data_IF_808211456815
#
_entry.id   IF_808211456815
#
_cell.length_a   1.000
_cell.length_b   1.000
_cell.length_c   1.000
_cell.angle_alpha   90.00
_cell.angle_beta   90.00
_cell.angle_gamma   90.00
#
_symmetry.space_group_name_H-M   'P 1'
#
loop_
_entity.id
_entity.type
_entity.pdbx_description
1 polymer ?
#
# COMPACT_ATOMS: atom_id res chain seq x y z
N UNK A 1 4.15 -3.69 -17.73
CA UNK A 1 4.63 -4.31 -16.24
C UNK A 1 5.33 -5.53 -16.56
N UNK A 2 6.80 -5.74 -15.62
CA UNK A 2 7.33 -7.32 -16.15
C UNK A 2 6.59 -8.16 -15.68
N UNK A 3 6.48 -9.50 -15.91
CA UNK A 3 6.27 -10.64 -15.20
C UNK A 3 6.31 -10.80 -13.80
N UNK A 4 7.60 -10.61 -13.85
CA UNK A 4 7.85 -11.37 -12.38
C UNK A 4 7.52 -10.03 -11.21
N UNK A 5 7.24 -8.73 -11.78
CA UNK A 5 6.46 -7.63 -10.83
C UNK A 5 4.95 -8.18 -10.64
N UNK A 6 4.88 -8.08 -11.71
CA UNK A 6 3.26 -9.07 -11.83
C UNK A 6 2.96 -10.22 -10.64
N UNK A 7 4.00 -11.11 -10.64
CA UNK A 7 3.71 -12.33 -9.72
C UNK A 7 4.01 -11.75 -8.51
N UNK A 8 4.74 -10.82 -8.10
CA UNK A 8 5.20 -10.02 -7.13
C UNK A 8 3.94 -9.50 -6.55
N UNK A 9 2.99 -8.53 -7.03
CA UNK A 9 1.82 -8.02 -6.69
C UNK A 9 0.63 -8.72 -6.24
N UNK A 10 0.76 -10.06 -6.93
CA UNK A 10 0.12 -11.29 -6.49
C UNK A 10 -0.21 -12.06 -5.40
N UNK A 11 1.74 -12.09 -5.59
CA UNK A 11 1.76 -12.47 -3.75
C UNK A 11 1.83 -11.04 -2.77
N UNK A 12 1.49 -9.87 -2.63
CA UNK A 12 1.19 -9.41 -2.03
C UNK A 12 -0.07 -9.11 -1.68
N UNK A 13 -0.80 -8.87 -2.59
CA UNK A 13 -2.15 -9.50 -2.53
C UNK A 13 -2.82 -10.41 -1.72
N UNK A 14 -2.02 -11.35 -1.77
CA UNK A 14 -2.53 -12.71 -0.77
C UNK A 14 -1.85 -12.69 0.22
N UNK A 15 -1.19 -12.48 0.61
CA UNK A 15 -0.45 -12.11 1.90
C UNK A 15 -0.94 -10.99 2.51
N UNK A 16 -1.65 -9.38 1.91
CA UNK A 16 -2.28 -8.72 2.46
C UNK A 16 -4.09 -9.14 2.79
N UNK A 17 -4.69 -9.71 2.23
CA UNK A 17 -5.76 -10.40 2.01
C UNK A 17 -5.76 -11.25 3.18
N UNK A 18 -5.06 -11.76 3.61
CA UNK A 18 -4.74 -13.20 4.73
C UNK A 18 -4.61 -12.37 5.95
N UNK A 19 -3.58 -11.17 5.91
CA UNK A 19 -3.18 -10.49 6.85
C UNK A 19 -4.67 -9.89 7.87
N UNK A 20 -5.21 -9.04 6.54
CA UNK A 20 -6.30 -8.37 7.24
C UNK A 20 -7.62 -9.17 7.32
N UNK A 21 -7.82 -10.51 7.12
CA UNK A 21 -8.60 -11.06 6.94
C UNK A 21 -9.24 -12.11 8.10
N UNK A 22 -7.68 -12.31 9.09
CA UNK A 22 -7.72 -13.53 9.50
C UNK A 22 -7.08 -12.27 11.27
N UNK A 23 -6.26 -11.51 11.38
CA UNK A 23 -5.88 -10.78 12.08
C UNK A 23 -6.06 -9.56 12.78
N UNK A 24 -7.46 -9.16 12.25
CA UNK A 24 -8.51 -7.88 13.17
C UNK A 24 -9.47 -8.56 13.38
N UNK A 25 -10.33 -7.60 14.08
CA UNK A 25 -11.72 -8.09 14.94
C UNK A 25 -12.41 -7.84 13.65
N UNK A 26 -13.85 -8.36 13.60
CA UNK A 26 -14.24 -9.20 12.59
C UNK A 26 -15.11 -7.37 11.60
N UNK A 27 -15.26 -6.54 12.69
CA UNK A 27 -15.12 -5.07 12.10
C UNK A 27 -14.06 -4.96 11.37
N UNK A 28 -13.22 -4.25 11.87
CA UNK A 28 -12.06 -4.06 11.87
C UNK A 28 -11.86 -4.47 10.36
N UNK A 29 -11.59 -5.80 9.98
CA UNK A 29 -10.91 -6.46 9.05
C UNK A 29 -11.50 -6.46 8.19
N UNK A 30 -13.06 -6.11 8.35
CA UNK A 30 -13.81 -6.09 6.81
C UNK A 30 -13.90 -4.33 6.36
N UNK A 31 -14.02 -3.59 7.27
CA UNK A 31 -13.44 -2.15 6.53
C UNK A 31 -12.22 -1.92 6.07
N UNK A 32 -10.90 -2.61 6.86
CA UNK A 32 -9.42 -2.34 6.19
C UNK A 32 -9.57 -2.90 4.88
N UNK A 33 -9.51 -4.11 5.13
CA UNK A 33 -9.59 -4.92 3.56
C UNK A 33 -10.29 -4.27 2.53
N UNK A 34 -11.20 -3.66 2.55
CA UNK A 34 -11.89 -2.94 1.38
C UNK A 34 -11.58 -1.90 1.20
N UNK A 35 -11.18 -1.07 2.26
CA UNK A 35 -10.69 -0.02 1.77
C UNK A 35 -9.19 -0.13 1.01
N UNK A 36 -8.79 -0.96 1.41
CA UNK A 36 -6.84 -1.08 0.67
C UNK A 36 -7.40 -1.55 -0.41
N UNK A 37 -8.11 -2.71 -0.74
CA UNK A 37 -9.14 -2.82 -2.55
C UNK A 37 -9.30 -1.30 -3.08
N UNK A 38 -9.91 -0.66 -2.67
CA UNK A 38 -10.49 0.63 -3.01
C UNK A 38 -9.32 1.57 -3.42
N UNK A 39 -8.60 1.40 -2.82
CA UNK A 39 -7.19 2.64 -3.13
C UNK A 39 -6.07 1.50 -3.58
N UNK A 40 -5.96 0.20 -3.69
CA UNK A 40 -5.37 -0.26 -4.93
C UNK A 40 -6.06 0.18 -6.38
N UNK A 41 -7.23 0.15 -6.29
CA UNK A 41 -8.00 0.53 -7.84
C UNK A 41 -7.80 2.12 -8.53
N UNK A 42 -7.99 2.69 -7.32
CA UNK A 42 -8.15 4.23 -7.47
C UNK A 42 -6.15 4.66 -7.73
N UNK A 43 -5.44 3.56 -7.51
CA UNK A 43 -3.98 4.12 -7.57
C UNK A 43 -3.77 3.61 -8.74
N UNK A 44 -4.46 2.77 -9.98
CA UNK A 44 -4.56 2.17 -10.73
C UNK A 44 -4.68 3.18 -11.74
N UNK A 45 -5.80 3.91 -11.47
CA UNK A 45 -6.92 5.16 -12.25
C UNK A 45 -6.26 5.54 -12.15
N UNK A 46 -5.60 6.92 -11.24
CA UNK A 46 -4.44 7.67 -10.89
C UNK A 46 -3.39 7.73 -12.06
N UNK A 47 -2.88 6.24 -11.56
CA UNK A 47 -1.17 5.77 -12.21
C UNK A 47 -1.66 6.01 -13.47
N UNK A 48 -3.29 5.98 -14.25
CA UNK A 48 -2.78 5.28 -15.73
C UNK A 48 -3.25 6.66 -15.98
N UNK A 49 -4.29 7.35 -15.46
CA UNK A 49 -4.07 9.25 -15.94
C UNK A 49 -2.95 10.15 -15.87
N UNK A 50 -2.21 9.64 -15.28
CA UNK A 50 -0.66 10.86 -15.27
C UNK A 50 0.31 10.18 -15.95
N UNK A 51 -0.09 9.26 -16.72
CA UNK A 51 1.21 8.04 -17.26
C UNK A 51 2.14 7.69 -16.44
N UNK A 52 2.06 6.92 -15.47
CA UNK A 52 3.39 6.54 -14.45
C UNK A 52 3.68 5.49 -15.17
N UNK A 53 5.41 5.50 -15.14
CA UNK A 53 6.02 4.78 -15.69
C UNK A 53 6.11 3.26 -14.26
N UNK A 54 6.52 2.07 -15.21
CA UNK A 54 6.63 0.76 -15.18
C UNK A 54 6.96 0.33 -13.21
N UNK A 55 7.95 1.21 -13.44
CA UNK A 55 8.81 0.90 -12.20
C UNK A 55 8.37 1.71 -11.23
N UNK A 56 7.41 2.99 -11.13
CA UNK A 56 7.21 3.19 -10.11
C UNK A 56 5.78 2.99 -9.94
N UNK A 57 4.74 2.70 -11.13
CA UNK A 57 3.64 1.88 -10.93
C UNK A 57 4.16 0.77 -9.73
N UNK A 58 4.64 -0.07 -9.75
CA UNK A 58 4.99 -1.75 -9.04
C UNK A 58 5.06 -0.64 -7.21
N UNK A 59 5.98 -0.11 -7.33
CA UNK A 59 6.54 0.35 -6.18
C UNK A 59 4.88 1.25 -5.17
N UNK A 60 4.59 2.22 -6.20
CA UNK A 60 3.27 2.35 -5.59
C UNK A 60 2.18 1.66 -5.13
N UNK A 61 1.56 0.61 -6.22
CA UNK A 61 0.99 -0.87 -5.83
C UNK A 61 1.24 -1.09 -4.88
N UNK A 62 2.51 -1.93 -4.71
CA UNK A 62 3.05 -2.33 -3.45
C UNK A 62 2.35 -1.35 -2.11
N UNK A 63 2.95 0.09 -2.19
CA UNK A 63 2.79 0.90 -1.00
C UNK A 63 1.56 0.74 -1.25
N UNK A 64 0.70 0.85 -1.96
CA UNK A 64 -1.19 1.11 -1.50
C UNK A 64 -1.52 -0.65 -1.34
N UNK A 65 -0.66 -1.85 -1.61
CA UNK A 65 -1.12 -3.05 -0.89
C UNK A 65 -0.99 -3.25 0.80
N UNK A 66 0.34 -2.49 1.30
CA UNK A 66 0.58 -2.56 2.70
C UNK A 66 0.88 -1.65 3.62
N UNK A 67 -0.02 -0.53 3.19
CA UNK A 67 -0.22 0.77 3.80
C UNK A 67 -1.32 1.02 5.08
N UNK A 68 -1.99 -0.06 4.99
CA UNK A 68 -2.54 -0.22 6.25
C UNK A 68 -2.36 -1.51 7.00
N UNK A 69 -1.68 -2.67 6.31
CA UNK A 69 -1.59 -3.42 7.03
C UNK A 69 -1.31 -3.77 8.80
N UNK A 70 -0.57 -2.44 8.97
CA UNK A 70 0.16 -2.36 10.35
C UNK A 70 -1.45 -2.52 11.01
N UNK A 71 -2.67 -2.15 10.92
CA UNK A 71 -3.69 -2.65 11.67
C UNK A 71 -3.71 -3.77 11.98
N UNK A 72 -3.24 -4.78 11.37
CA UNK A 72 -2.98 -6.22 11.90
C UNK A 72 -2.61 -6.79 13.20
N UNK A 73 -1.47 -5.63 13.67
CA UNK A 73 -1.10 -5.70 15.29
C UNK A 73 -1.78 -5.20 16.04
N UNK A 74 -3.25 -5.20 15.99
CA UNK A 74 -4.16 -4.88 17.09
C UNK A 74 -4.22 -3.70 17.56
N UNK A 75 -3.78 -2.57 17.35
CA UNK A 75 -3.47 -1.06 17.72
C UNK A 75 -3.56 0.01 16.24
N UNK A 76 -4.07 0.82 16.19
CA UNK A 76 -4.46 1.79 15.38
C UNK A 76 -3.16 2.89 15.42
N UNK A 77 -2.37 2.55 16.90
CA UNK A 77 -1.18 3.40 16.92
C UNK A 77 0.28 3.51 15.88
N UNK A 78 0.65 4.57 15.66
CA UNK A 78 1.88 4.15 14.56
C UNK A 78 1.97 3.16 13.62
N UNK A 79 0.34 2.67 13.04
CA UNK A 79 0.13 1.38 12.24
C UNK A 79 1.06 1.71 10.75
N UNK A 80 1.35 2.74 10.56
CA UNK A 80 2.59 2.93 9.69
C UNK A 80 3.68 2.65 9.88
N UNK A 81 4.10 2.84 11.02
CA UNK A 81 5.88 2.00 11.52
C UNK A 81 5.45 0.25 11.08
N UNK A 82 4.04 -0.12 11.60
CA UNK A 82 4.38 -1.60 11.06
C UNK A 82 4.28 -2.17 9.94
N UNK A 83 2.92 -1.28 9.12
CA UNK A 83 3.05 -1.45 7.39
C UNK A 83 4.31 -1.51 7.01
N UNK A 84 4.80 -0.30 7.04
CA UNK A 84 6.48 -0.40 6.50
C UNK A 84 7.57 -1.41 7.04
N UNK A 85 7.25 -2.37 8.40
CA UNK A 85 7.98 -3.05 8.73
C UNK A 85 7.85 -4.55 8.19
N UNK A 86 6.31 -4.92 7.65
CA UNK A 86 6.01 -5.76 6.91
C UNK A 86 6.26 -5.44 5.40
N UNK A 87 6.07 -4.60 4.85
CA UNK A 87 6.36 -4.53 3.33
C UNK A 87 8.22 -4.75 3.31
N UNK A 88 8.72 -4.09 4.53
CA UNK A 88 10.44 -4.76 4.08
C UNK A 88 10.71 -6.12 4.48
N UNK A 89 9.79 -6.79 5.29
CA UNK A 89 9.93 -8.23 5.73
C UNK A 89 9.66 -8.99 4.31
N UNK A 90 8.48 -8.69 3.87
CA UNK A 90 8.07 -8.96 2.56
C UNK A 90 8.82 -9.34 1.11
N UNK A 91 9.62 -7.83 0.75
CA UNK A 91 10.30 -7.48 -0.44
C UNK A 91 11.71 -8.12 -0.14
N UNK A 92 12.02 -8.09 1.09
CA UNK A 92 13.81 -8.49 1.64
C UNK A 92 13.90 -9.69 0.85
N UNK A 93 13.58 -10.86 0.53
CA UNK A 93 13.43 -12.50 -0.01
C UNK A 93 13.53 -12.02 -1.38
N UNK A 94 12.98 -10.89 -2.29
CA UNK A 94 12.17 -10.85 -3.48
C UNK A 94 13.02 -10.01 -4.49
N UNK A 95 14.61 -9.69 -4.06
CA UNK A 95 15.45 -9.23 -4.97
C UNK A 95 14.96 -7.63 -5.68
N UNK A 96 14.14 -6.97 -4.53
CA UNK A 96 13.23 -5.88 -5.50
C UNK A 96 14.71 -4.70 -5.29
N UNK A 97 14.69 -4.07 -6.19
CA UNK A 97 16.13 -3.13 -6.05
C UNK A 97 15.72 -2.10 -5.19
N UNK A 98 16.55 -1.48 -4.29
CA UNK A 98 16.60 -0.50 -3.29
C UNK A 98 15.62 0.47 -3.52
N UNK A 99 16.17 1.30 -4.98
CA UNK A 99 15.32 1.93 -4.91
C UNK A 99 14.12 1.78 -5.36
N UNK A 100 13.70 1.07 -5.51
CA UNK A 100 12.14 0.82 -5.37
C UNK A 100 11.40 0.50 -3.92
N UNK A 101 12.03 -0.41 -3.13
CA UNK A 101 12.10 -0.48 -1.71
C UNK A 101 12.33 1.12 -1.31
N UNK A 102 12.78 2.00 -1.20
CA UNK A 102 12.57 3.46 -0.82
C UNK A 102 11.44 4.11 -1.32
N UNK A 103 11.12 4.09 -2.26
CA UNK A 103 9.73 4.57 -3.03
C UNK A 103 8.64 3.98 -2.21
N UNK A 104 8.65 2.89 -1.90
CA UNK A 104 7.16 2.00 -1.29
C UNK A 104 7.33 2.45 0.10
N UNK A 105 8.83 2.73 0.82
CA UNK A 105 8.63 3.35 2.53
C UNK A 105 8.10 4.96 2.45
N UNK A 106 8.66 5.67 1.64
CA UNK A 106 8.15 6.75 1.32
C UNK A 106 6.54 7.07 1.38
N UNK A 107 6.22 6.23 0.09
CA UNK A 107 4.42 6.19 -0.03
C UNK A 107 3.45 5.87 1.43
N UNK A 108 4.24 4.73 2.19
CA UNK A 108 3.68 4.66 3.08
C UNK A 108 3.76 5.50 4.70
N UNK A 109 4.93 5.79 4.83
CA UNK A 109 5.10 7.13 5.98
C UNK A 109 4.08 8.27 5.01
N UNK A 110 4.10 8.87 3.61
CA UNK A 110 3.58 9.79 3.39
C UNK A 110 1.82 9.66 3.69
N UNK A 111 1.31 8.52 3.82
CA UNK A 111 -0.17 8.30 4.51
C UNK A 111 -0.30 8.22 5.95
N UNK A 112 0.59 8.64 6.86
CA UNK A 112 0.75 9.14 7.98
C UNK A 112 -0.34 10.49 8.78
N UNK A 113 -1.23 10.17 9.16
CA UNK A 113 -2.27 11.72 9.47
C UNK A 113 -1.09 12.59 10.62
N UNK A 114 -1.16 14.00 10.15
CA UNK A 114 -1.61 14.39 8.88
C UNK A 114 -0.74 14.25 7.46
N UNK A 115 -0.99 13.46 6.49
CA UNK A 115 -0.31 13.54 5.37
C UNK A 115 0.46 14.42 5.00
N UNK A 116 2.07 14.01 4.37
CA UNK A 116 2.93 14.67 3.96
C UNK A 116 3.72 14.38 2.41
N UNK A 117 2.72 14.01 1.59
CA UNK A 117 3.05 13.68 0.85
C UNK A 117 4.05 14.45 -0.29
N UNK A 118 5.77 13.55 -0.58
CA UNK A 118 6.75 14.36 -0.80
C UNK A 118 6.88 14.09 -2.43
N UNK A 119 6.40 14.75 -3.33
CA UNK A 119 6.07 14.16 -5.03
C UNK A 119 5.50 13.69 -4.97
N UNK A 120 5.65 12.82 -6.57
CA UNK A 120 3.87 12.79 -7.24
C UNK A 120 3.71 11.38 -6.84
N UNK A 121 4.34 10.65 -6.85
CA UNK A 121 3.90 9.23 -6.37
C UNK A 121 3.07 8.93 -5.33
N UNK A 122 3.66 9.53 -4.18
CA UNK A 122 2.95 10.18 -2.80
C UNK A 122 1.86 10.65 -3.12
N UNK A 123 2.03 11.51 -3.47
CA UNK A 123 0.88 12.28 -3.77
C UNK A 123 -0.68 11.35 -4.39
N UNK A 124 -0.26 10.25 -5.26
CA UNK A 124 -1.13 9.57 -5.69
C UNK A 124 -1.74 8.32 -4.37
N UNK A 125 -0.96 8.05 -3.48
CA UNK A 125 -1.17 7.26 -2.57
C UNK A 125 -2.03 8.23 -1.71
N UNK A 126 -1.40 9.44 -1.14
CA UNK A 126 -2.26 10.41 -0.37
C UNK A 126 -3.88 10.56 -1.01
N UNK A 127 -3.67 11.14 -2.27
CA UNK A 127 -5.16 10.86 -2.78
C UNK A 127 -6.02 10.17 -3.15
N UNK A 128 -5.60 8.89 -2.97
CA UNK A 128 -6.08 7.29 -3.16
C UNK A 128 -6.80 7.58 -1.96
N UNK A 129 -5.99 7.36 -0.80
CA UNK A 129 -6.78 7.30 0.44
C UNK A 129 -7.52 7.78 0.97
N UNK A 130 -7.12 9.39 0.78
CA UNK A 130 -8.21 10.16 1.22
C UNK A 130 -9.71 10.48 0.65
N UNK A 131 -9.51 9.82 -0.91
CA UNK A 131 -10.96 9.93 -1.93
C UNK A 131 -11.85 8.98 -1.10
N UNK A 132 -11.24 7.63 -0.97
CA UNK A 132 -12.75 6.78 -0.38
C UNK A 132 -13.17 7.48 1.40
N UNK A 133 -12.38 8.17 1.90
CA UNK A 133 -12.66 8.35 3.01
C UNK A 133 -14.00 9.86 2.92
N UNK A 134 -13.97 10.17 2.28
CA UNK A 134 -14.52 11.35 1.40
C UNK A 134 -15.92 10.60 0.79
N UNK A 135 -15.82 9.61 0.46
CA UNK A 135 -17.11 9.04 -0.59
C UNK A 135 -18.35 7.95 0.78
N UNK A 136 -17.72 7.57 2.30
CA UNK A 136 -18.72 7.24 2.88
C UNK A 136 -19.56 8.09 3.56
#
# INVERSE_FOLDING_TARGET
>A
MQESQLLVLQEAQTLVTDLLSNKLSKNIKFHTLQHTQEVVAACQVLADYQRVGEDDRFALYLAAWFHDTGYSSGSSKDHEAVSNRLADEFMAPRSIPEEIKTKVRGCINATRMPQTPDGPLEQILCDADLFHLGTD
#
